data_IF_720352473225
#
_entry.id   IF_720352473225
#
_cell.length_a   1.000
_cell.length_b   1.000
_cell.length_c   1.000
_cell.angle_alpha   90.00
_cell.angle_beta   90.00
_cell.angle_gamma   90.00
#
_symmetry.space_group_name_H-M   'P 1'
#
loop_
_entity.id
_entity.type
_entity.pdbx_description
1 polymer ?
#
# COMPACT_ATOMS: atom_id res chain seq x y z
N UNK A 1 7.50 -10.33 -10.43
CA UNK A 1 7.60 -10.15 -9.13
C UNK A 1 6.45 -8.51 -8.52
N UNK A 2 5.91 -9.21 -7.51
CA UNK A 2 4.97 -7.76 -7.41
C UNK A 2 4.90 -7.42 -5.44
N UNK A 3 5.21 -6.16 -5.31
CA UNK A 3 5.35 -5.83 -4.33
C UNK A 3 4.35 -4.99 -3.73
N UNK A 4 3.49 -5.03 -2.98
CA UNK A 4 2.66 -4.21 -1.73
C UNK A 4 2.95 -3.64 -0.68
N UNK A 5 3.31 -2.45 -1.32
CA UNK A 5 2.65 -1.29 -0.01
C UNK A 5 1.64 -0.88 0.32
N UNK A 6 1.74 -0.56 2.23
CA UNK A 6 0.19 -0.15 3.02
C UNK A 6 0.92 1.58 2.44
N UNK A 7 -0.64 1.88 2.64
CA UNK A 7 -0.53 3.48 1.84
C UNK A 7 -0.17 4.09 2.86
N UNK A 8 -0.06 5.88 2.75
CA UNK A 8 -0.13 6.61 4.01
C UNK A 8 -1.43 7.24 4.39
N UNK A 9 -1.28 7.85 5.63
CA UNK A 9 -2.31 8.51 6.37
C UNK A 9 -2.19 9.86 5.73
N UNK A 10 -1.16 10.56 5.52
CA UNK A 10 -0.48 11.64 5.14
C UNK A 10 -0.89 11.62 3.39
N UNK A 11 -1.16 12.54 2.77
CA UNK A 11 -2.06 12.87 1.45
C UNK A 11 -1.78 13.90 1.18
N UNK A 12 -0.91 14.25 0.09
CA UNK A 12 -0.68 15.47 -0.39
C UNK A 12 -1.49 15.45 -1.37
N UNK A 13 -2.48 16.64 -1.30
CA UNK A 13 -3.98 17.10 -2.09
C UNK A 13 -3.32 18.04 -3.04
N UNK A 14 -3.67 17.01 -4.30
CA UNK A 14 -3.15 17.84 -5.84
C UNK A 14 -4.03 19.39 -5.96
N UNK A 15 -3.18 20.20 -6.04
CA UNK A 15 -3.78 21.81 -6.64
C UNK A 15 -4.16 21.92 -8.08
N UNK A 16 -3.95 20.98 -8.93
CA UNK A 16 -4.53 20.94 -10.29
C UNK A 16 -4.00 19.47 -10.96
N UNK A 17 -5.04 19.32 -12.12
CA UNK A 17 -5.13 17.79 -12.74
C UNK A 17 -6.52 17.83 -13.29
N UNK A 18 -6.53 17.07 -14.00
CA UNK A 18 -8.36 16.57 -14.12
C UNK A 18 -8.77 16.08 -13.28
N UNK A 19 -10.09 15.88 -13.00
CA UNK A 19 -10.74 15.08 -11.88
C UNK A 19 -10.88 13.45 -12.26
N UNK A 20 -11.04 12.79 -10.58
CA UNK A 20 -10.63 11.20 -11.07
C UNK A 20 -11.68 10.48 -12.20
N UNK A 21 -11.10 9.56 -12.96
CA UNK A 21 -11.59 8.72 -13.93
C UNK A 21 -10.76 6.93 -13.47
N UNK A 22 -12.10 6.35 -12.96
CA UNK A 22 -11.87 5.05 -12.36
C UNK A 22 -11.33 4.28 -13.65
N UNK A 23 -11.94 4.33 -14.84
CA UNK A 23 -11.43 3.85 -15.87
C UNK A 23 -10.41 3.56 -16.19
N UNK A 24 -9.32 4.95 -15.71
CA UNK A 24 -8.25 4.99 -16.23
C UNK A 24 -6.70 4.52 -14.91
N UNK A 25 -7.62 3.73 -14.07
CA UNK A 25 -6.72 3.18 -13.09
C UNK A 25 -6.43 1.92 -13.45
N UNK A 26 -5.52 1.49 -12.83
CA UNK A 26 -4.76 -0.41 -13.17
C UNK A 26 -5.72 -1.15 -12.26
N UNK A 27 -5.30 -2.35 -12.88
CA UNK A 27 -6.79 -2.88 -12.55
C UNK A 27 -7.86 -2.80 -12.34
N UNK A 28 -8.48 -2.98 -13.95
CA UNK A 28 -9.72 -3.13 -14.02
C UNK A 28 -11.17 -3.56 -13.63
N UNK A 29 -10.48 -4.78 -13.24
CA UNK A 29 -11.37 -5.60 -12.64
C UNK A 29 -11.83 -5.20 -11.03
N UNK A 30 -11.05 -3.71 -10.50
CA UNK A 30 -11.21 -3.22 -9.48
C UNK A 30 -12.33 -1.96 -9.32
N UNK A 31 -12.97 -1.47 -10.49
CA UNK A 31 -13.68 -0.12 -11.23
C UNK A 31 -14.76 -0.62 -10.59
N UNK A 32 -15.20 -1.68 -10.55
CA UNK A 32 -17.03 -1.46 -9.96
C UNK A 32 -16.95 -1.10 -8.22
N UNK A 33 -15.53 -2.15 -7.49
CA UNK A 33 -15.91 -1.91 -6.87
C UNK A 33 -14.91 -0.41 -5.52
N UNK A 34 -14.44 -0.02 -6.49
CA UNK A 34 -14.06 1.28 -6.74
C UNK A 34 -14.94 2.41 -6.82
N UNK A 35 -16.51 2.19 -7.37
CA UNK A 35 -17.43 2.81 -7.61
C UNK A 35 -18.01 2.70 -6.48
N UNK A 36 -18.40 1.76 -6.25
CA UNK A 36 -19.71 1.26 -4.32
C UNK A 36 -18.71 2.34 -3.64
N UNK A 37 -17.48 2.36 -3.26
CA UNK A 37 -17.14 2.67 -2.02
C UNK A 37 -17.02 4.13 -2.46
N UNK A 38 -16.08 4.83 -3.44
CA UNK A 38 -16.29 5.88 -3.64
C UNK A 38 -17.31 6.91 -3.48
N UNK A 39 -19.02 6.50 -3.92
CA UNK A 39 -20.23 6.99 -4.39
C UNK A 39 -20.64 6.80 -3.01
N UNK A 40 -20.10 5.59 -1.79
CA UNK A 40 -20.83 5.60 0.01
C UNK A 40 -19.91 7.00 0.64
N UNK A 41 -18.90 6.88 0.01
CA UNK A 41 -18.09 7.55 1.11
C UNK A 41 -18.50 9.28 0.41
N UNK A 42 -18.55 9.81 -0.78
CA UNK A 42 -18.97 11.23 -1.10
C UNK A 42 -20.53 11.52 -0.35
N UNK A 43 -21.53 10.38 -0.39
CA UNK A 43 -22.56 10.72 -0.21
C UNK A 43 -23.12 10.26 1.58
N UNK A 44 -21.81 10.05 2.63
CA UNK A 44 -21.76 9.82 3.97
C UNK A 44 -21.06 11.70 4.32
N UNK A 45 -19.97 11.53 3.02
CA UNK A 45 -19.31 13.00 3.52
C UNK A 45 -20.52 14.37 3.27
N UNK A 46 -21.45 14.42 2.05
CA UNK A 46 -22.21 15.22 1.43
C UNK A 46 -23.54 15.55 2.35
N UNK A 47 -23.70 14.42 3.42
CA UNK A 47 -24.86 14.45 4.33
C UNK A 47 -25.04 15.06 5.56
N UNK A 48 -24.20 14.16 6.59
CA UNK A 48 -24.01 14.53 8.07
C UNK A 48 -22.85 14.77 8.29
N UNK A 49 -22.30 16.27 8.59
CA UNK A 49 -20.48 15.85 8.29
C UNK A 49 -20.11 15.73 9.91
N UNK A 50 -20.77 15.74 10.86
CA UNK A 50 -20.69 15.30 12.44
C UNK A 50 -20.89 13.86 12.09
N UNK A 51 -21.80 13.06 11.98
CA UNK A 51 -21.65 11.47 11.59
C UNK A 51 -20.53 11.28 10.77
N UNK A 52 -20.36 12.02 9.49
CA UNK A 52 -19.22 11.51 8.76
C UNK A 52 -18.12 11.99 9.35
N UNK A 53 -17.33 12.76 10.32
CA UNK A 53 -16.70 12.66 10.94
C UNK A 53 -16.34 11.69 12.49
N UNK A 54 -17.50 11.08 12.96
CA UNK A 54 -17.93 9.78 13.78
C UNK A 54 -16.92 8.93 12.63
N UNK A 55 -18.07 8.74 11.95
CA UNK A 55 -17.26 6.90 11.06
C UNK A 55 -16.02 6.94 10.16
N UNK A 56 -16.02 7.97 10.31
CA UNK A 56 -14.28 8.32 9.65
C UNK A 56 -13.04 8.68 10.70
N UNK A 57 -13.63 8.44 11.95
CA UNK A 57 -12.66 8.30 12.80
C UNK A 57 -12.16 9.95 12.63
N UNK A 58 -12.54 11.44 12.54
CA UNK A 58 -12.24 12.17 12.07
C UNK A 58 -11.93 13.08 13.56
N UNK A 59 -11.32 13.90 14.13
CA UNK A 59 -10.98 14.42 14.72
C UNK A 59 -11.48 15.99 14.73
N UNK A 60 -11.91 16.96 15.86
CA UNK A 60 -12.80 18.61 15.65
C UNK A 60 -11.62 19.59 14.61
N UNK A 61 -10.75 19.22 14.86
CA UNK A 61 -9.06 19.30 14.13
C UNK A 61 -8.91 19.26 12.39
N UNK A 62 -9.77 18.37 12.14
CA UNK A 62 -9.60 17.81 10.64
C UNK A 62 -11.10 17.79 9.92
N UNK A 63 -11.71 18.44 10.26
CA UNK A 63 -13.27 18.65 9.55
C UNK A 63 -13.24 18.74 8.41
N UNK A 64 -12.20 19.98 7.86
CA UNK A 64 -12.32 19.90 6.50
C UNK A 64 -11.99 18.66 5.50
N UNK A 65 -11.34 17.40 5.99
CA UNK A 65 -11.35 16.23 5.50
C UNK A 65 -12.80 15.99 5.31
N UNK A 66 -13.43 16.02 5.67
CA UNK A 66 -14.87 15.24 5.34
C UNK A 66 -15.68 16.25 4.39
N UNK A 67 -15.27 17.75 4.30
CA UNK A 67 -15.81 18.08 2.95
C UNK A 67 -14.68 18.29 2.02
N UNK A 68 -13.72 17.66 1.92
CA UNK A 68 -12.53 17.38 0.65
C UNK A 68 -13.08 15.99 -0.22
N UNK A 69 -13.43 15.07 0.97
CA UNK A 69 -14.07 13.91 1.05
C UNK A 69 -15.70 13.96 -0.19
N UNK A 70 -16.74 14.98 0.39
CA UNK A 70 -17.43 15.21 -0.32
C UNK A 70 -17.45 15.73 -1.85
N UNK A 71 -16.42 16.05 -2.23
CA UNK A 71 -15.67 16.69 -3.18
C UNK A 71 -14.80 16.03 -3.89
N UNK A 72 -14.72 14.86 -3.90
CA UNK A 72 -13.74 13.69 -4.66
C UNK A 72 -13.83 13.75 -6.10
N UNK A 73 -15.09 13.70 -6.86
CA UNK A 73 -15.75 13.35 -8.10
C UNK A 73 -15.22 14.49 -8.97
N UNK A 74 -14.57 15.81 -7.89
CA UNK A 74 -14.54 16.94 -8.91
C UNK A 74 -13.06 17.47 -8.39
N UNK A 75 -12.46 16.72 -7.32
CA UNK A 75 -10.94 16.81 -6.64
C UNK A 75 -10.02 16.94 -8.27
N UNK A 76 -8.79 17.90 -8.11
CA UNK A 76 -7.69 17.30 -8.49
C UNK A 76 -7.03 16.32 -8.17
N UNK A 77 -6.38 15.25 -9.54
CA UNK A 77 -5.76 13.75 -9.73
C UNK A 77 -4.16 14.33 -9.53
N UNK A 78 -3.71 13.70 -8.71
CA UNK A 78 -2.02 13.20 -9.34
C UNK A 78 -1.30 11.98 -9.21
N UNK A 79 -0.40 11.35 -9.74
CA UNK A 79 0.22 10.38 -9.64
C UNK A 79 0.20 9.86 -8.14
N UNK A 80 -0.53 8.45 -7.99
CA UNK A 80 -0.10 8.21 -6.76
C UNK A 80 1.44 8.38 -5.70
N UNK A 81 2.19 7.86 -6.46
CA UNK A 81 3.95 8.68 -5.78
C UNK A 81 4.13 9.81 -5.38
N UNK A 82 3.00 10.99 -6.00
CA UNK A 82 2.88 12.37 -5.35
C UNK A 82 2.07 12.75 -4.25
N UNK A 83 0.70 11.53 -4.19
CA UNK A 83 -0.07 12.12 -3.36
C UNK A 83 0.02 11.17 -1.89
N UNK A 84 0.76 9.86 -2.05
CA UNK A 84 0.79 9.43 -1.16
C UNK A 84 2.18 9.66 -0.25
N UNK A 85 2.18 10.46 1.06
CA UNK A 85 3.52 11.02 1.80
C UNK A 85 3.89 10.21 2.81
N UNK A 86 4.83 10.71 3.11
CA UNK A 86 5.20 10.35 4.75
C UNK A 86 6.26 9.01 4.56
N UNK A 87 7.13 8.63 6.06
CA UNK A 87 8.19 8.24 6.04
C UNK A 87 8.21 6.75 5.28
N UNK A 88 7.78 6.35 4.77
CA UNK A 88 8.14 5.05 3.93
C UNK A 88 8.04 5.74 2.60
N UNK A 89 7.16 6.73 1.88
CA UNK A 89 7.56 7.20 0.63
C UNK A 89 8.82 8.22 0.25
N UNK A 90 8.76 8.92 1.55
CA UNK A 90 9.79 9.49 1.92
C UNK A 90 11.04 9.21 1.47
N UNK A 91 11.38 7.79 2.25
CA UNK A 91 12.57 7.30 2.39
C UNK A 91 12.89 6.41 0.74
N UNK A 92 11.32 6.18 -0.02
CA UNK A 92 11.77 5.70 -0.96
C UNK A 92 11.92 6.72 -2.47
N UNK A 93 11.37 7.68 -2.07
CA UNK A 93 11.87 9.37 -2.86
C UNK A 93 12.12 8.74 -3.99
N UNK A 94 10.87 8.74 -5.07
CA UNK A 94 10.71 8.31 -6.19
C UNK A 94 11.22 9.21 -6.96
N UNK A 95 11.48 10.65 -6.45
CA UNK A 95 11.52 11.72 -7.36
C UNK A 95 12.97 10.99 -8.14
N UNK A 96 14.11 10.85 -7.11
CA UNK A 96 15.69 10.36 -7.12
C UNK A 96 15.98 9.19 -7.55
N UNK A 97 15.03 8.17 -8.16
CA UNK A 97 15.21 7.16 -8.57
C UNK A 97 15.82 7.50 -9.98
N UNK A 98 16.44 6.10 -10.99
CA UNK A 98 17.29 6.35 -12.05
C UNK A 98 15.82 6.22 -12.92
N UNK A 99 16.08 6.53 -14.16
CA UNK A 99 14.78 5.63 -14.92
C UNK A 99 14.79 4.61 -15.22
N UNK A 100 15.32 3.99 -14.87
CA UNK A 100 15.09 2.19 -14.95
C UNK A 100 14.49 1.93 -13.77
N UNK A 101 14.93 2.47 -12.29
CA UNK A 101 14.34 2.00 -10.95
C UNK A 101 13.01 2.09 -11.25
N UNK A 102 12.89 3.49 -12.11
CA UNK A 102 11.20 4.21 -11.92
C UNK A 102 9.66 3.51 -13.14
N UNK A 103 10.97 2.63 -14.04
CA UNK A 103 10.19 1.63 -15.35
C UNK A 103 9.89 0.53 -14.18
N UNK A 104 10.94 0.12 -13.04
CA UNK A 104 10.53 -1.12 -12.42
C UNK A 104 9.00 -0.59 -11.61
N UNK A 105 9.62 0.45 -10.83
CA UNK A 105 8.41 0.67 -9.92
C UNK A 105 6.95 0.78 -10.12
N UNK A 106 6.73 1.55 -11.58
CA UNK A 106 5.85 1.22 -12.38
C UNK A 106 5.08 -0.31 -12.29
N UNK A 107 6.19 -0.82 -12.46
CA UNK A 107 5.30 -2.48 -13.46
C UNK A 107 5.32 -3.35 -12.34
N UNK A 108 6.46 -3.26 -10.74
CA UNK A 108 6.56 -4.35 -9.81
C UNK A 108 5.96 -3.99 -8.93
N UNK A 109 5.54 -2.89 -8.37
CA UNK A 109 5.22 -1.99 -7.24
C UNK A 109 3.34 -1.94 -7.54
N UNK A 110 2.68 -1.96 -6.30
CA UNK A 110 1.42 -1.53 -6.22
C UNK A 110 1.19 -1.30 -4.39
N UNK A 111 0.29 -0.37 -3.91
CA UNK A 111 0.21 0.57 -3.34
C UNK A 111 -1.42 0.19 -2.77
N UNK A 112 -1.52 -0.73 -1.41
CA UNK A 112 -2.92 -0.85 -0.65
C UNK A 112 -3.10 0.68 -0.66
N UNK A 113 -5.05 0.68 -0.89
CA UNK A 113 -5.62 1.72 -0.62
C UNK A 113 -7.07 1.11 -0.15
N UNK A 114 -7.45 2.23 1.01
CA UNK A 114 -8.90 2.43 1.37
C UNK A 114 -9.52 1.87 0.65
N UNK A 115 -9.93 3.27 -0.54
CA UNK A 115 -10.76 3.79 -1.40
C UNK A 115 -10.41 2.96 -2.59
N UNK A 116 -9.15 2.79 -2.96
CA UNK A 116 -9.27 2.34 -4.28
C UNK A 116 -8.39 0.45 -4.37
N UNK A 117 -8.39 -0.27 -3.30
CA UNK A 117 -8.35 -1.30 -3.13
C UNK A 117 -6.66 -1.71 -3.28
N UNK A 118 -6.33 -1.42 -4.41
CA UNK A 118 -4.65 -1.25 -5.14
C UNK A 118 -4.65 -0.38 -6.56
N UNK A 119 -3.59 0.56 -6.31
CA UNK A 119 -3.23 1.58 -7.40
C UNK A 119 -1.57 0.83 -7.42
N UNK A 120 -1.50 1.68 -8.81
CA UNK A 120 -0.07 1.30 -9.07
C UNK A 120 0.76 3.08 -8.88
N UNK A 121 1.88 3.04 -8.62
CA UNK A 121 2.34 4.30 -8.17
C UNK A 121 2.20 5.17 -9.38
N UNK A 122 1.81 5.16 -10.72
CA UNK A 122 1.36 5.86 -11.77
C UNK A 122 -0.18 6.75 -12.15
N UNK A 123 -0.64 5.64 -11.05
CA UNK A 123 -2.12 5.96 -10.78
C UNK A 123 -2.65 7.30 -10.76
N UNK A 124 -3.33 8.14 -11.55
CA UNK A 124 -3.87 9.48 -10.62
C UNK A 124 -5.11 9.30 -9.78
N UNK A 125 -5.03 10.24 -8.77
CA UNK A 125 -6.22 9.69 -7.53
C UNK A 125 -5.99 10.85 -6.91
N UNK A 126 -6.96 11.22 -6.22
CA UNK A 126 -7.21 12.23 -5.38
C UNK A 126 -7.15 12.15 -4.13
N UNK A 127 -6.53 13.66 -3.42
CA UNK A 127 -6.12 12.75 -2.01
C UNK A 127 -7.57 12.70 -1.31
N UNK A 128 -7.76 11.64 -0.41
CA UNK A 128 -8.92 11.43 0.16
C UNK A 128 -8.13 10.90 1.73
N UNK A 129 -9.82 10.81 2.59
CA UNK A 129 -9.58 10.19 3.84
C UNK A 129 -10.76 9.33 4.23
N UNK A 130 -10.24 8.00 4.60
CA UNK A 130 -10.79 6.96 4.54
C UNK A 130 -9.74 5.56 4.84
N UNK A 131 -9.73 4.98 6.31
CA UNK A 131 -8.95 3.88 7.02
C UNK A 131 -9.65 2.70 6.63
N UNK A 132 -8.17 1.92 6.75
CA UNK A 132 -8.64 0.48 5.96
C UNK A 132 -9.49 -0.32 7.36
N UNK A 133 -9.64 0.13 8.38
CA UNK A 133 -10.52 -0.14 9.73
C UNK A 133 -11.52 0.12 9.33
N UNK A 134 -11.99 0.98 8.52
CA UNK A 134 -13.28 1.99 8.38
C UNK A 134 -14.58 0.73 8.36
N UNK A 135 -15.95 1.20 8.70
CA UNK A 135 -16.84 0.62 8.39
C UNK A 135 -18.01 1.78 7.62
N UNK A 136 -18.26 1.56 5.99
CA UNK A 136 -19.06 2.23 5.82
C UNK A 136 -20.70 1.67 5.86
N UNK A 137 -21.40 2.99 6.37
CA UNK A 137 -22.86 2.57 6.56
C UNK A 137 -23.29 2.10 5.42
N UNK A 138 -23.57 1.19 5.43
CA UNK A 138 -24.84 0.69 4.04
C UNK A 138 -24.09 -0.35 3.05
N UNK A 139 -22.46 -0.36 3.36
CA UNK A 139 -21.53 -1.43 2.49
C UNK A 139 -20.95 -2.55 4.03
N UNK A 140 -20.84 -2.10 4.94
CA UNK A 140 -19.81 -2.42 5.98
C UNK A 140 -18.59 -2.36 6.33
N UNK A 141 -17.67 -3.03 6.30
CA UNK A 141 -16.57 -2.85 7.18
C UNK A 141 -15.92 -2.81 5.36
N UNK A 142 -14.82 -1.86 4.93
CA UNK A 142 -13.81 -1.79 3.83
C UNK A 142 -13.26 -2.51 3.49
N UNK A 143 -12.48 -3.64 4.56
CA UNK A 143 -11.89 -5.12 4.31
C UNK A 143 -13.11 -6.20 3.70
N UNK A 144 -14.08 -5.96 4.06
CA UNK A 144 -15.19 -7.28 3.19
C UNK A 144 -14.96 -6.82 1.77
N UNK A 145 -15.25 -5.71 1.46
CA UNK A 145 -15.50 -4.87 0.27
C UNK A 145 -14.56 -6.19 -0.89
N UNK A 146 -12.81 -5.44 0.12
CA UNK A 146 -12.05 -5.86 -0.65
C UNK A 146 -11.60 -7.02 -0.77
N UNK A 147 -11.79 -8.18 0.19
CA UNK A 147 -11.82 -9.36 0.33
C UNK A 147 -12.25 -10.03 -1.19
N UNK A 148 -13.42 -9.62 -1.38
CA UNK A 148 -13.99 -10.39 -2.23
C UNK A 148 -13.60 -10.11 -3.93
N UNK A 149 -12.65 -9.19 -4.16
CA UNK A 149 -12.11 -8.39 -5.31
C UNK A 149 -10.69 -8.64 -5.77
N UNK A 150 -9.78 -8.34 -4.60
CA UNK A 150 -8.06 -8.06 -4.85
C UNK A 150 -7.74 -9.75 -5.19
N UNK A 151 -8.50 -10.75 -4.88
CA UNK A 151 -7.76 -12.07 -5.43
C UNK A 151 -7.37 -12.15 -6.65
N UNK A 152 -8.31 -12.27 -7.83
CA UNK A 152 -7.75 -11.87 -8.88
C UNK A 152 -7.13 -10.65 -9.68
N UNK A 153 -7.30 -9.82 -9.09
CA UNK A 153 -6.26 -8.35 -9.33
C UNK A 153 -4.90 -8.85 -8.90
N UNK A 154 -4.75 -9.23 -7.63
CA UNK A 154 -3.47 -9.30 -7.37
C UNK A 154 -2.75 -10.74 -8.10
N UNK A 155 -3.16 -12.03 -8.14
CA UNK A 155 -3.18 -12.83 -9.18
C UNK A 155 -2.70 -12.55 -10.63
N UNK A 156 -3.69 -12.19 -10.85
CA UNK A 156 -3.21 -11.55 -12.54
C UNK A 156 -2.20 -10.57 -12.46
N UNK A 157 -2.17 -9.40 -11.94
CA UNK A 157 -0.63 -8.81 -11.53
C UNK A 157 0.44 -9.69 -11.08
N UNK A 158 0.62 -10.54 -10.63
CA UNK A 158 1.64 -11.56 -9.96
C UNK A 158 2.26 -12.60 -11.31
N UNK A 159 1.34 -12.70 -12.10
CA UNK A 159 1.57 -13.32 -12.60
C UNK A 159 1.99 -14.89 -12.12
N UNK A 160 3.85 -15.31 -12.62
CA UNK A 160 4.27 -16.27 -12.13
C UNK A 160 5.66 -15.68 -11.29
N UNK A 161 5.43 -14.42 -10.93
CA UNK A 161 6.57 -13.95 -10.03
C UNK A 161 6.50 -14.06 -8.51
N UNK A 162 7.70 -13.32 -7.37
CA UNK A 162 7.40 -13.40 -5.71
C UNK A 162 6.26 -12.27 -5.98
N UNK A 163 5.78 -12.67 -5.06
CA UNK A 163 4.53 -11.26 -4.23
C UNK A 163 5.29 -11.13 -3.12
N UNK A 164 5.69 -9.67 -2.50
CA UNK A 164 6.48 -9.64 -1.69
C UNK A 164 5.54 -8.38 -0.67
N UNK A 165 4.96 -8.95 0.18
CA UNK A 165 3.79 -8.23 1.45
C UNK A 165 4.72 -7.21 2.55
N UNK A 166 4.21 -5.81 1.81
CA UNK A 166 5.03 -4.97 3.04
C UNK A 166 3.79 -4.20 3.88
N UNK A 167 2.42 -4.42 3.35
CA UNK A 167 1.40 -4.26 3.75
C UNK A 167 1.57 -4.07 5.78
N UNK A 168 1.03 -3.27 6.38
CA UNK A 168 0.83 -3.45 7.47
C UNK A 168 -0.77 -4.56 7.64
N UNK A 169 -1.02 -4.73 8.91
CA UNK A 169 -2.11 -5.57 9.47
C UNK A 169 -3.69 -5.33 8.66
N UNK A 170 -3.59 -4.15 8.94
CA UNK A 170 -5.05 -3.63 9.00
C UNK A 170 -5.44 -3.46 7.25
N UNK A 171 -4.20 -3.52 6.35
CA UNK A 171 -4.63 -3.66 4.54
C UNK A 171 -3.87 -5.41 4.21
N UNK A 172 -4.00 -6.19 5.19
CA UNK A 172 -3.28 -7.24 4.82
C UNK A 172 -4.64 -8.01 5.14
N UNK A 173 -5.66 -7.34 5.70
CA UNK A 173 -7.06 -7.89 5.83
C UNK A 173 -7.95 -7.85 4.59
N UNK A 174 -7.37 -6.73 3.83
CA UNK A 174 -8.43 -6.75 2.65
C UNK A 174 -8.07 -7.95 1.81
N UNK A 175 -7.00 -8.87 1.70
CA UNK A 175 -6.80 -9.89 0.99
C UNK A 175 -5.47 -11.15 1.17
N UNK A 176 -5.37 -11.99 1.73
CA UNK A 176 -4.93 -12.84 2.16
C UNK A 176 -4.49 -13.94 0.91
N UNK A 177 -2.96 -14.38 0.35
CA UNK A 177 -2.92 -15.19 -0.44
C UNK A 177 -3.19 -16.54 -0.70
N UNK A 178 -3.40 -17.27 -1.21
CA UNK A 178 -4.89 -18.58 -0.83
C UNK A 178 -3.44 -19.44 -0.87
N UNK A 179 -3.24 -20.51 0.34
CA UNK A 179 -2.04 -21.92 0.12
C UNK A 179 -1.47 -22.26 -0.87
N UNK A 180 -1.71 -21.95 -1.88
CA UNK A 180 -1.18 -22.55 -3.26
C UNK A 180 0.20 -21.43 -4.05
N UNK A 181 -0.31 -20.19 -3.29
CA UNK A 181 0.70 -19.34 -3.55
C UNK A 181 1.99 -19.12 -2.39
N UNK A 182 1.66 -19.34 -1.32
CA UNK A 182 2.15 -19.80 -0.57
C UNK A 182 4.07 -19.94 -0.17
N UNK A 183 4.23 -20.92 -1.53
CA UNK A 183 5.48 -20.69 -1.95
C UNK A 183 6.54 -19.76 -2.37
N UNK A 184 5.78 -18.44 -3.19
CA UNK A 184 5.63 -17.42 -4.26
C UNK A 184 5.24 -16.04 -3.14
N UNK A 185 5.66 -16.32 -1.45
CA UNK A 185 4.85 -14.99 -0.87
C UNK A 185 5.70 -14.77 0.37
N UNK A 186 6.46 -13.71 -0.01
CA UNK A 186 7.48 -13.40 1.41
C UNK A 186 7.30 -12.29 1.88
N UNK A 187 6.95 -12.21 3.21
CA UNK A 187 6.11 -10.98 3.90
C UNK A 187 7.36 -10.59 4.65
N UNK A 188 7.56 -9.03 4.69
CA UNK A 188 9.19 -8.61 5.18
C UNK A 188 8.30 -7.61 6.72
N UNK A 189 9.05 -8.17 7.53
CA UNK A 189 8.91 -7.86 8.62
C UNK A 189 10.36 -7.13 8.97
N UNK A 190 10.51 -5.95 9.91
CA UNK A 190 11.27 -5.06 10.11
C UNK A 190 11.82 -5.09 11.72
N UNK A 191 12.97 -5.55 12.29
CA UNK A 191 13.02 -5.83 13.73
C UNK A 191 14.32 -4.62 13.96
N UNK A 192 14.30 -3.84 15.02
CA UNK A 192 15.30 -2.91 15.70
C UNK A 192 15.69 -3.26 16.63
N UNK A 193 17.58 -4.44 16.67
CA UNK A 193 18.24 -4.51 17.67
C UNK A 193 19.21 -3.79 18.17
N UNK A 194 18.78 -3.62 19.62
CA UNK A 194 19.69 -2.73 20.42
C UNK A 194 19.90 -3.25 21.81
N UNK A 195 20.79 -3.69 22.42
CA UNK A 195 21.47 -4.44 24.06
C UNK A 195 21.05 -5.67 23.69
N UNK A 196 20.88 -6.46 22.20
CA UNK A 196 20.64 -8.00 22.43
C UNK A 196 18.80 -7.71 22.04
N UNK A 197 18.20 -6.92 22.15
CA UNK A 197 16.96 -6.86 22.20
C UNK A 197 16.05 -6.45 20.79
N UNK A 198 15.24 -7.39 20.48
CA UNK A 198 14.38 -6.91 19.14
C UNK A 198 13.28 -6.15 18.99
N UNK A 199 12.83 -5.61 18.94
CA UNK A 199 11.29 -4.75 18.91
C UNK A 199 11.19 -4.06 17.26
N UNK A 200 9.64 -4.41 16.73
CA UNK A 200 9.40 -3.84 16.19
C UNK A 200 9.07 -1.87 16.44
N UNK A 201 9.97 -1.27 15.78
CA UNK A 201 9.66 0.39 15.85
C UNK A 201 8.75 0.76 14.92
N UNK A 202 7.50 1.25 14.82
CA UNK A 202 6.99 1.89 13.78
C UNK A 202 7.20 2.36 12.67
N UNK A 203 7.49 3.72 12.93
CA UNK A 203 8.30 4.70 12.37
C UNK A 203 10.10 4.11 11.43
N UNK A 204 10.90 4.11 12.26
CA UNK A 204 11.93 3.08 11.48
C UNK A 204 11.21 1.58 10.47
N UNK A 205 10.38 1.23 11.22
CA UNK A 205 9.82 -0.05 9.96
C UNK A 205 9.41 0.86 8.73
N UNK A 206 8.84 2.10 8.86
CA UNK A 206 8.22 2.63 7.43
C UNK A 206 8.89 2.92 6.55
N UNK A 207 10.45 3.57 6.97
CA UNK A 207 11.38 3.98 6.76
C UNK A 207 12.48 3.08 5.93
N UNK A 208 12.95 1.97 6.65
CA UNK A 208 13.31 0.92 6.40
C UNK A 208 12.81 -0.44 5.14
N UNK A 209 11.33 -0.03 5.03
CA UNK A 209 10.58 -0.54 4.03
C UNK A 209 10.54 0.28 2.66
N UNK A 210 10.75 1.37 2.81
CA UNK A 210 10.96 2.18 1.76
C UNK A 210 12.09 2.33 1.27
N UNK A 211 13.40 1.93 2.02
CA UNK A 211 14.44 2.13 1.08
C UNK A 211 14.74 0.83 1.02
N UNK A 212 14.49 -0.24 1.27
CA UNK A 212 14.41 -1.51 0.64
C UNK A 212 13.74 -1.68 -0.17
N UNK A 213 12.72 -1.05 -0.81
CA UNK A 213 11.68 -0.73 -1.79
C UNK A 213 12.76 -0.13 -3.20
N UNK A 214 13.16 1.12 -2.72
CA UNK A 214 14.24 1.84 -3.09
C UNK A 214 15.29 0.78 -3.94
N UNK A 215 16.15 0.26 -2.82
CA UNK A 215 17.27 -0.44 -3.24
C UNK A 215 17.45 -1.66 -4.20
N UNK A 216 15.96 -2.63 -4.14
CA UNK A 216 15.31 -3.13 -4.86
C UNK A 216 15.28 -2.96 -6.33
N UNK A 217 14.75 -1.61 -6.60
CA UNK A 217 14.47 -1.15 -7.24
C UNK A 217 15.55 -0.80 -8.60
N UNK A 218 16.45 -0.11 -7.59
CA UNK A 218 17.75 0.43 -8.19
C UNK A 218 18.32 -0.84 -8.97
N UNK A 219 18.39 -1.89 -8.09
CA UNK A 219 19.41 -2.98 -8.33
C UNK A 219 19.07 -3.88 -9.54
N UNK A 220 17.41 -3.51 -9.76
CA UNK A 220 17.13 -4.62 -11.13
C UNK A 220 16.89 -5.82 -10.43
N UNK A 221 17.38 -6.38 -9.62
CA UNK A 221 17.05 -7.47 -9.21
C UNK A 221 15.43 -7.89 -9.43
N UNK A 222 15.41 -9.46 -9.58
CA UNK A 222 13.70 -9.77 -9.55
C UNK A 222 13.77 -11.31 -9.22
N UNK A 223 14.07 -11.61 -7.74
CA UNK A 223 13.95 -13.17 -7.22
C UNK A 223 12.38 -13.50 -7.62
N UNK A 224 12.40 -14.50 -7.74
CA UNK A 224 11.39 -15.39 -8.11
C UNK A 224 10.70 -16.31 -6.93
N UNK A 225 11.99 -16.72 -5.86
CA UNK A 225 11.01 -17.20 -4.59
C UNK A 225 11.75 -16.46 -3.08
N UNK A 226 10.95 -16.35 -2.18
CA UNK A 226 11.10 -15.86 -0.46
C UNK A 226 13.33 -15.75 0.07
N UNK A 227 13.53 -17.13 -0.68
CA UNK A 227 15.14 -17.16 -0.56
C UNK A 227 15.73 -16.75 -1.61
N UNK A 228 15.87 -16.47 -2.26
CA UNK A 228 15.83 -15.77 -3.22
C UNK A 228 16.43 -14.15 -3.16
N UNK A 229 15.18 -13.80 -2.85
CA UNK A 229 14.44 -12.73 -2.45
C UNK A 229 15.62 -12.29 -1.07
N UNK A 230 15.67 -13.21 0.17
CA UNK A 230 16.77 -12.68 1.27
C UNK A 230 17.93 -12.93 0.92
N UNK A 231 18.26 -13.86 -0.44
CA UNK A 231 19.63 -13.36 -0.76
C UNK A 231 20.23 -12.38 -1.05
N UNK A 232 18.97 -11.75 -2.22
CA UNK A 232 19.37 -10.49 -2.99
C UNK A 232 19.54 -8.85 -1.74
N UNK A 233 18.36 -9.42 -0.86
CA UNK A 233 18.94 -8.56 0.30
C UNK A 233 20.03 -8.47 1.33
N UNK A 234 20.06 -9.31 1.25
CA UNK A 234 21.76 -9.52 2.14
C UNK A 234 22.83 -8.66 1.01
N UNK A 235 23.32 -9.34 -0.03
CA UNK A 235 23.68 -8.14 -1.21
C UNK A 235 23.64 -7.19 -1.64
N UNK A 236 22.08 -6.44 -0.78
CA UNK A 236 22.12 -5.16 -0.64
C UNK A 236 22.26 -4.54 0.76
N UNK A 237 23.22 -5.28 0.89
CA UNK A 237 23.84 -5.46 2.59
C UNK A 237 22.53 -4.74 3.94
N UNK A 238 21.25 -6.05 3.89
CA UNK A 238 20.29 -6.33 4.79
C UNK A 238 21.39 -7.04 5.50
N UNK A 239 20.93 -6.93 6.80
CA UNK A 239 20.91 -8.18 7.98
C UNK A 239 19.48 -8.92 7.33
N UNK A 240 19.41 -10.24 7.04
CA UNK A 240 17.80 -10.98 6.62
C UNK A 240 17.72 -12.34 7.55
N UNK A 241 17.06 -12.56 7.92
CA UNK A 241 16.89 -13.79 8.84
C UNK A 241 15.52 -14.29 7.87
N UNK A 242 15.41 -15.73 7.79
CA UNK A 242 14.29 -16.77 6.75
C UNK A 242 13.81 -17.50 7.92
N UNK A 243 12.49 -17.28 8.19
CA UNK A 243 11.33 -17.90 8.70
C UNK A 243 11.12 -19.04 8.14
N UNK A 244 10.86 -20.37 8.93
CA UNK A 244 10.42 -21.61 7.92
C UNK A 244 9.09 -21.45 7.13
N UNK A 245 9.16 -21.70 5.80
CA UNK A 245 8.11 -21.77 5.07
C UNK A 245 6.34 -22.31 6.05
N UNK A 246 5.37 -21.68 5.42
CA UNK A 246 4.21 -21.83 5.91
C UNK A 246 2.89 -21.76 5.21
N UNK A 247 1.84 -22.05 5.19
CA UNK A 247 0.68 -22.10 4.53
C UNK A 247 0.12 -20.50 3.76
N UNK A 248 1.12 -19.62 4.99
CA UNK A 248 0.58 -18.30 4.14
C UNK A 248 2.04 -17.58 3.68
N UNK A 249 3.01 -18.15 3.49
CA UNK A 249 3.99 -18.05 2.99
C UNK A 249 5.63 -18.25 3.87
N UNK A 250 6.62 -17.24 3.23
CA UNK A 250 7.99 -17.08 3.99
C UNK A 250 7.91 -15.63 4.59
N UNK A 251 8.00 -15.69 6.38
CA UNK A 251 8.42 -14.14 6.25
C UNK A 251 10.13 -13.61 6.38
N UNK A 252 10.61 -13.02 5.99
CA UNK A 252 11.42 -12.25 6.17
C UNK A 252 12.12 -11.15 7.18
N UNK A 253 12.81 -11.97 8.22
CA UNK A 253 12.87 -11.09 9.54
C UNK A 253 14.28 -10.05 8.68
N UNK A 254 13.88 -8.47 8.57
CA UNK A 254 15.44 -7.17 7.99
C UNK A 254 15.47 -6.71 9.31
N UNK A 255 16.79 -7.29 9.90
CA UNK A 255 17.10 -6.43 11.59
C UNK A 255 18.14 -5.68 10.97
N UNK A 256 17.80 -4.65 11.34
CA UNK A 256 18.21 -3.07 11.67
C UNK A 256 18.81 -2.68 13.26
N UNK A 257 20.02 -3.00 12.96
CA UNK A 257 21.00 -2.62 14.58
C UNK A 257 20.94 -1.22 14.29
N UNK A 258 20.93 -0.74 15.68
CA UNK A 258 20.84 1.06 16.11
C UNK A 258 22.71 1.00 15.11
N UNK A 259 22.84 2.03 14.73
CA UNK A 259 23.89 3.18 13.97
C UNK A 259 24.03 3.98 15.01
#
# INVERSE_FOLDING_TARGET
>A
MLILLPPSEGKAAPRRGHPLDLATLSLPVLTEPRALLLDTLVDLCSGDPEKAAEVLEIGRTQLALVGANATLPQAPTARADAVYTGVLYDALDVATLSPAAKRRLGSRVAIASALFGLVRPSDRIPAYRLSGGTSLPGVGPVAAVWREHLGPAVTEALGDGLLVDLRSSAYAAFWRAPADLAPRVATVRVLHESGGRRKVVSHFNKATKGRIVRALMESGAAPHTPEALAEVLRELSWHVEVGAPTAKGTQLDVVVSDL
#
